data_IF_406275921355
#
_entry.id   IF_406275921355
#
_cell.length_a   1.000
_cell.length_b   1.000
_cell.length_c   1.000
_cell.angle_alpha   90.00
_cell.angle_beta   90.00
_cell.angle_gamma   90.00
#
_symmetry.space_group_name_H-M   'P 1'
#
loop_
_entity.id
_entity.type
_entity.pdbx_description
1 polymer ?
#
# COMPACT_ATOMS: atom_id res chain seq x y z
N UNK A 1 -1.31 -20.18 -14.38
CA UNK A 1 -2.08 -20.57 -14.95
C UNK A 1 -3.42 -21.21 -14.54
N UNK A 2 -3.18 -22.36 -13.68
CA UNK A 2 -4.22 -23.64 -12.94
C UNK A 2 -4.79 -22.90 -12.03
N UNK A 3 -4.13 -22.36 -11.16
CA UNK A 3 -5.06 -21.29 -10.06
C UNK A 3 -5.58 -20.47 -10.48
N UNK A 4 -5.51 -19.70 -11.02
CA UNK A 4 -6.68 -19.05 -11.59
C UNK A 4 -7.79 -19.35 -12.50
N UNK A 5 -7.61 -20.27 -13.19
CA UNK A 5 -8.23 -21.36 -13.88
C UNK A 5 -9.31 -21.94 -12.54
N UNK A 6 -8.92 -22.39 -11.84
CA UNK A 6 -9.76 -23.44 -10.62
C UNK A 6 -10.19 -22.69 -9.97
N UNK A 7 -9.67 -20.89 -9.55
CA UNK A 7 -10.52 -19.54 -9.08
C UNK A 7 -11.68 -19.53 -9.42
N UNK A 8 -12.07 -19.64 -10.99
CA UNK A 8 -12.97 -18.56 -11.75
C UNK A 8 -14.04 -20.30 -11.67
N UNK A 9 -13.25 -21.12 -11.71
CA UNK A 9 -14.46 -22.26 -11.71
C UNK A 9 -15.07 -22.91 -10.91
N UNK A 10 -14.61 -22.42 -9.45
CA UNK A 10 -14.80 -22.12 -7.92
C UNK A 10 -16.18 -21.49 -8.00
N UNK A 11 -16.07 -20.17 -8.73
CA UNK A 11 -17.05 -18.94 -8.53
C UNK A 11 -18.11 -19.52 -9.58
N UNK A 12 -17.93 -20.00 -10.50
CA UNK A 12 -19.20 -20.90 -11.70
C UNK A 12 -20.07 -21.88 -10.62
N UNK A 13 -19.14 -22.82 -9.83
CA UNK A 13 -19.67 -23.89 -9.24
C UNK A 13 -20.70 -23.56 -7.79
N UNK A 14 -20.17 -22.08 -6.88
CA UNK A 14 -20.81 -21.37 -6.23
C UNK A 14 -22.48 -20.91 -6.78
N UNK A 15 -22.10 -20.15 -7.94
CA UNK A 15 -23.26 -19.67 -8.58
C UNK A 15 -24.03 -20.96 -9.00
N UNK A 16 -23.63 -21.75 -9.86
CA UNK A 16 -24.45 -23.23 -10.19
C UNK A 16 -25.48 -23.96 -9.18
N UNK A 17 -25.01 -24.01 -7.48
CA UNK A 17 -25.05 -24.68 -6.56
C UNK A 17 -26.15 -23.64 -5.48
N UNK A 18 -26.34 -21.89 -6.31
CA UNK A 18 -26.71 -21.06 -5.32
C UNK A 18 -26.19 -20.74 -4.27
N UNK A 19 -25.14 -21.19 -3.44
CA UNK A 19 -24.66 -20.73 -2.66
C UNK A 19 -23.80 -19.98 -1.96
N UNK A 20 -24.70 -18.59 -2.69
CA UNK A 20 -23.77 -17.42 -2.54
C UNK A 20 -23.50 -16.96 -1.27
N UNK A 21 -24.35 -17.36 -0.17
CA UNK A 21 -24.09 -17.33 1.83
C UNK A 21 -22.94 -17.61 1.69
N UNK A 22 -21.99 -18.31 0.99
CA UNK A 22 -20.43 -18.97 1.38
C UNK A 22 -19.41 -17.97 0.99
N UNK A 23 -19.80 -17.06 0.06
CA UNK A 23 -19.01 -15.90 -1.13
C UNK A 23 -17.66 -15.26 0.44
N UNK A 24 -18.09 -15.23 1.33
CA UNK A 24 -17.41 -14.66 2.47
C UNK A 24 -16.26 -15.55 2.29
N UNK A 25 -16.45 -16.70 2.75
CA UNK A 25 -15.28 -17.44 2.58
C UNK A 25 -14.49 -17.58 1.79
N UNK A 26 -15.12 -17.55 0.46
CA UNK A 26 -14.04 -18.05 -0.90
C UNK A 26 -13.55 -16.19 -1.33
N UNK A 27 -14.48 -15.71 -1.68
CA UNK A 27 -13.75 -14.75 -2.14
C UNK A 27 -12.73 -13.93 -1.75
N UNK A 28 -12.21 -13.89 -0.31
CA UNK A 28 -11.09 -12.58 -0.35
C UNK A 28 -10.04 -14.16 -0.15
N UNK A 29 -10.29 -15.43 -0.17
CA UNK A 29 -9.31 -16.05 -0.43
C UNK A 29 -8.58 -16.12 -2.42
N UNK A 30 -9.70 -15.80 -2.98
CA UNK A 30 -9.03 -15.89 -4.47
C UNK A 30 -8.65 -14.39 -4.62
N UNK A 31 -9.35 -13.71 -4.09
CA UNK A 31 -8.28 -12.23 -4.42
C UNK A 31 -7.23 -11.89 -3.62
N UNK A 32 -6.94 -12.49 -2.52
CA UNK A 32 -5.73 -12.28 -1.77
C UNK A 32 -4.36 -13.19 -2.62
N UNK A 33 -5.04 -14.28 -2.83
CA UNK A 33 -3.91 -15.74 -3.01
C UNK A 33 -3.93 -15.38 -4.66
N UNK A 34 -4.75 -15.55 -5.41
CA UNK A 34 -4.98 -16.30 -6.76
C UNK A 34 -5.13 -15.08 -7.87
N UNK A 35 -6.13 -14.14 -7.59
CA UNK A 35 -6.75 -13.55 -8.54
C UNK A 35 -5.99 -12.40 -9.32
N UNK A 36 -5.70 -11.57 -8.44
CA UNK A 36 -4.51 -10.34 -8.41
C UNK A 36 -2.83 -10.42 -9.29
N UNK A 37 -2.69 -11.87 -9.36
CA UNK A 37 -1.82 -12.41 -10.29
C UNK A 37 -1.71 -12.15 -11.24
N UNK A 38 -3.40 -11.52 -11.93
CA UNK A 38 -3.68 -12.05 -13.64
C UNK A 38 -4.86 -10.50 -13.68
N UNK A 39 -5.16 -10.34 -12.73
CA UNK A 39 -6.00 -9.23 -12.71
C UNK A 39 -6.01 -7.93 -11.86
N UNK A 40 -6.15 -6.37 -12.30
CA UNK A 40 -5.97 -5.71 -11.78
C UNK A 40 -6.51 -5.53 -10.35
N UNK A 41 -5.14 -5.12 -8.97
CA UNK A 41 -6.09 -5.11 -7.67
C UNK A 41 -7.60 -4.72 -7.56
N UNK A 42 -7.74 -3.32 -8.27
CA UNK A 42 -9.13 -2.72 -8.14
C UNK A 42 -10.38 -3.66 -8.26
N UNK A 43 -10.14 -4.38 -9.22
CA UNK A 43 -10.77 -5.59 -10.02
C UNK A 43 -11.58 -6.61 -8.52
N UNK A 44 -11.28 -6.39 -7.56
CA UNK A 44 -11.65 -6.91 -5.93
C UNK A 44 -12.65 -6.74 -5.25
N UNK A 45 -12.73 -4.78 -5.22
CA UNK A 45 -13.10 -4.25 -4.61
C UNK A 45 -14.85 -4.62 -4.33
N UNK A 46 -15.69 -4.48 -5.95
CA UNK A 46 -16.82 -5.34 -5.75
C UNK A 46 -17.39 -6.14 -5.27
N UNK A 47 -15.98 -7.56 -5.88
CA UNK A 47 -16.66 -8.81 -5.00
C UNK A 47 -16.55 -9.30 -3.62
N UNK A 48 -15.13 -7.97 -3.41
CA UNK A 48 -15.12 -8.72 -1.67
C UNK A 48 -15.95 -7.34 -0.60
N UNK A 49 -16.74 -6.65 -1.26
CA UNK A 49 -17.86 -6.16 -0.64
C UNK A 49 -18.99 -6.79 -1.04
N UNK A 50 -19.70 -7.39 -1.93
CA UNK A 50 -20.52 -8.29 -2.26
C UNK A 50 -20.10 -9.70 -1.20
N UNK A 51 -19.39 -9.97 -1.10
CA UNK A 51 -18.80 -11.09 0.50
C UNK A 51 -18.95 -10.70 1.11
N UNK A 52 -18.67 -9.49 1.80
CA UNK A 52 -19.05 -8.48 2.90
C UNK A 52 -20.49 -9.24 3.17
N UNK A 53 -21.55 -8.27 2.94
CA UNK A 53 -22.77 -8.34 2.86
C UNK A 53 -23.29 -9.31 2.33
N UNK A 54 -22.77 -10.88 1.82
CA UNK A 54 -23.63 -11.76 2.04
C UNK A 54 -23.10 -12.39 2.91
N UNK A 55 -21.90 -12.72 3.94
CA UNK A 55 -21.57 -12.88 5.23
C UNK A 55 -22.26 -12.22 6.52
N UNK A 56 -22.36 -11.11 6.28
CA UNK A 56 -23.62 -10.58 6.97
C UNK A 56 -25.06 -10.72 7.34
N UNK A 57 -25.00 -11.18 6.08
CA UNK A 57 -27.12 -11.37 6.09
C UNK A 57 -26.91 -13.25 6.38
N UNK A 58 -25.86 -14.04 6.11
CA UNK A 58 -25.31 -15.42 6.89
C UNK A 58 -25.27 -15.78 8.01
N UNK A 59 -25.09 -14.38 8.95
CA UNK A 59 -24.74 -14.35 10.06
C UNK A 59 -23.17 -15.18 10.28
N UNK A 60 -22.58 -15.14 9.35
CA UNK A 60 -20.79 -15.35 9.11
C UNK A 60 -20.38 -14.23 9.42
N UNK A 61 -20.37 -13.54 10.54
CA UNK A 61 -19.49 -12.58 10.80
C UNK A 61 -18.17 -12.59 10.70
N UNK A 62 -17.43 -13.19 11.22
CA UNK A 62 -15.93 -13.81 11.32
C UNK A 62 -15.70 -13.74 9.62
N UNK A 63 -15.85 -14.31 9.08
CA UNK A 63 -15.90 -14.17 7.51
C UNK A 63 -16.68 -12.74 6.62
N UNK A 64 -17.42 -12.45 6.83
CA UNK A 64 -17.84 -11.03 6.43
C UNK A 64 -16.95 -10.11 6.73
N UNK A 65 -16.41 -9.64 8.20
CA UNK A 65 -15.29 -9.00 8.59
C UNK A 65 -14.24 -9.35 7.98
N UNK A 66 -13.69 -10.65 7.38
CA UNK A 66 -12.21 -11.44 6.58
C UNK A 66 -12.61 -10.67 4.75
N UNK A 67 -13.71 -10.56 4.46
CA UNK A 67 -13.69 -9.65 3.42
C UNK A 67 -13.77 -8.56 3.72
N UNK A 68 -14.43 -7.57 4.51
CA UNK A 68 -14.25 -6.52 4.78
C UNK A 68 -12.20 -5.69 4.78
N UNK A 69 -11.79 -6.65 5.74
CA UNK A 69 -10.12 -6.72 5.84
C UNK A 69 -9.75 -6.44 4.46
N UNK A 70 -10.04 -7.45 3.53
CA UNK A 70 -9.36 -7.51 2.26
C UNK A 70 -9.79 -6.30 1.41
N UNK A 71 -11.44 -5.96 1.35
CA UNK A 71 -11.40 -5.12 0.73
C UNK A 71 -11.12 -3.60 1.21
N UNK A 72 -10.40 -3.56 2.18
CA UNK A 72 -9.95 -1.92 3.04
C UNK A 72 -8.27 -1.98 2.32
N UNK A 73 -8.25 -3.47 2.51
CA UNK A 73 -6.40 -3.42 2.08
C UNK A 73 -6.23 -3.10 0.86
N UNK A 74 -7.02 -4.02 -0.16
CA UNK A 74 -6.94 -3.79 -1.89
C UNK A 74 -7.01 -2.49 -2.27
N UNK A 75 -8.59 -1.75 -1.32
CA UNK A 75 -8.42 -0.69 -1.38
C UNK A 75 -7.69 0.67 -1.07
N UNK A 76 -7.02 0.74 0.20
CA UNK A 76 -6.02 1.29 -0.08
C UNK A 76 -4.03 0.93 -0.60
N UNK A 77 -3.97 -0.25 -1.04
CA UNK A 77 -2.81 -0.62 -1.86
C UNK A 77 -3.43 -0.41 -3.30
N UNK A 78 -3.95 -0.32 -3.86
CA UNK A 78 -4.56 -0.06 -5.18
C UNK A 78 -4.40 1.45 -5.50
N UNK A 79 -4.42 2.37 -4.54
CA UNK A 79 -4.37 3.26 -5.01
C UNK A 79 -5.77 4.44 -5.05
N UNK A 80 -7.20 3.69 -4.98
CA UNK A 80 -7.98 4.11 -4.88
C UNK A 80 -8.11 5.29 -4.00
N UNK A 81 -9.62 5.97 -4.16
CA UNK A 81 -9.54 7.42 -3.25
C UNK A 81 -9.83 7.11 -1.78
N UNK A 82 -8.83 7.28 -0.91
CA UNK A 82 -9.10 7.77 0.27
C UNK A 82 -10.58 8.11 1.06
N UNK A 83 -10.84 8.78 0.67
CA UNK A 83 -12.34 9.33 1.06
C UNK A 83 -13.11 8.23 0.56
N UNK A 84 -13.56 7.85 -0.46
CA UNK A 84 -14.25 6.86 -0.01
C UNK A 84 -14.07 5.31 0.57
N UNK A 85 -12.77 4.94 0.71
CA UNK A 85 -12.13 4.12 1.83
C UNK A 85 -12.63 4.27 3.07
N UNK A 86 -12.10 5.75 3.77
CA UNK A 86 -12.87 6.14 5.07
C UNK A 86 -14.56 6.02 5.27
N UNK A 87 -14.93 6.31 4.16
CA UNK A 87 -16.68 6.37 4.52
C UNK A 87 -17.01 4.59 4.12
N UNK A 88 -16.63 4.10 3.95
CA UNK A 88 -16.97 2.31 3.75
C UNK A 88 -16.20 1.95 5.62
N UNK A 89 -15.01 2.24 5.56
CA UNK A 89 -14.44 2.18 7.12
C UNK A 89 -15.12 2.57 8.02
N UNK A 90 -15.77 3.52 8.20
CA UNK A 90 -17.15 4.18 9.32
C UNK A 90 -17.97 2.97 9.42
N UNK A 91 -18.59 2.77 8.11
CA UNK A 91 -19.94 1.57 8.24
C UNK A 91 -19.39 0.26 8.49
N UNK A 92 -18.15 -0.39 8.36
CA UNK A 92 -17.58 -0.99 8.80
C UNK A 92 -17.34 -1.54 10.08
N UNK A 93 -16.64 -0.06 10.38
CA UNK A 93 -16.99 0.04 11.99
C UNK A 93 -18.06 -0.10 13.14
N UNK A 94 -19.03 0.50 12.98
CA UNK A 94 -20.11 0.82 13.12
C UNK A 94 -20.79 -0.63 13.46
N UNK A 95 -20.82 -1.70 12.51
CA UNK A 95 -21.23 -2.77 12.09
C UNK A 95 -20.74 -3.58 12.97
N UNK A 96 -18.78 -3.81 13.30
CA UNK A 96 -18.05 -4.37 13.90
C UNK A 96 -17.97 -4.62 15.06
N UNK A 97 -18.40 -3.18 15.65
CA UNK A 97 -18.97 -2.77 17.14
C UNK A 97 -20.10 -2.74 17.82
N UNK A 98 -20.97 -3.28 16.73
CA UNK A 98 -22.42 -4.37 16.92
C UNK A 98 -22.18 -5.25 17.35
N UNK A 99 -21.04 -6.56 16.42
CA UNK A 99 -20.79 -7.75 16.63
C UNK A 99 -19.48 -8.11 17.54
N UNK A 100 -18.32 -7.47 17.32
CA UNK A 100 -17.14 -8.04 18.83
C UNK A 100 -16.09 -6.99 18.58
N UNK A 101 -15.86 -6.73 19.52
CA UNK A 101 -14.61 -5.74 19.34
C UNK A 101 -13.28 -5.52 18.92
N UNK A 102 -12.83 -7.00 18.99
CA UNK A 102 -11.77 -7.61 18.21
C UNK A 102 -11.90 -7.59 16.33
N UNK A 103 -12.75 -7.34 16.14
CA UNK A 103 -13.02 -7.32 14.58
C UNK A 103 -12.60 -5.90 14.53
N UNK A 104 -13.16 -4.61 15.02
CA UNK A 104 -12.25 -3.40 15.04
C UNK A 104 -11.05 -3.18 14.50
N UNK A 105 -10.59 -3.79 15.96
CA UNK A 105 -9.02 -3.67 16.11
C UNK A 105 -8.25 -4.00 14.83
N UNK A 106 -9.05 -4.94 14.05
CA UNK A 106 -7.98 -5.08 12.43
C UNK A 106 -7.80 -4.00 11.73
N UNK A 107 -8.91 -3.24 11.17
CA UNK A 107 -8.87 -2.06 10.98
C UNK A 107 -8.58 -0.90 11.17
N UNK A 108 -8.64 -0.70 12.55
CA UNK A 108 -8.05 0.44 13.55
C UNK A 108 -6.99 1.18 12.91
N UNK A 109 -5.74 0.78 12.95
CA UNK A 109 -4.40 1.30 12.64
C UNK A 109 -5.27 2.35 10.96
N UNK A 110 -5.53 1.23 9.72
CA UNK A 110 -5.82 1.77 8.53
C UNK A 110 -6.52 2.91 8.46
N UNK A 111 -8.02 2.93 9.47
CA UNK A 111 -8.69 4.19 9.41
C UNK A 111 -8.19 5.04 10.07
N UNK A 112 -7.47 5.06 10.92
CA UNK A 112 -6.72 6.44 11.41
C UNK A 112 -5.44 7.08 10.78
N UNK A 113 -5.13 5.77 9.70
CA UNK A 113 -4.73 6.46 8.71
C UNK A 113 -4.83 7.47 7.64
N UNK A 114 -6.13 7.05 7.23
CA UNK A 114 -6.67 7.63 5.96
C UNK A 114 -7.46 8.80 6.71
N UNK A 115 -7.68 8.88 7.92
CA UNK A 115 -8.02 10.33 8.63
C UNK A 115 -7.36 10.90 8.45
N UNK A 116 -5.84 10.72 9.09
CA UNK A 116 -4.87 11.55 9.22
C UNK A 116 -4.69 12.25 7.99
N UNK A 117 -3.96 11.37 7.12
CA UNK A 117 -4.07 11.71 5.39
C UNK A 117 -4.87 12.67 4.84
N UNK A 118 -6.15 12.70 5.64
CA UNK A 118 -7.44 13.12 4.69
C UNK A 118 -7.42 14.56 5.42
N UNK A 119 -6.87 14.75 6.40
CA UNK A 119 -6.79 15.79 7.16
C UNK A 119 -8.00 15.80 8.34
N UNK A 120 -8.74 15.01 8.34
CA UNK A 120 -9.94 14.79 9.86
C UNK A 120 -9.30 14.80 10.96
N UNK A 121 -8.13 14.61 11.08
CA UNK A 121 -7.70 14.72 12.94
C UNK A 121 -7.11 15.97 13.05
N UNK A 122 -7.67 17.15 12.52
CA UNK A 122 -7.01 18.67 12.77
C UNK A 122 -5.51 18.93 12.71
N UNK A 123 -4.81 19.04 14.12
CA UNK A 123 -3.33 19.12 13.87
C UNK A 123 -2.58 18.17 14.58
N UNK A 124 -2.85 17.08 14.86
CA UNK A 124 -2.34 15.90 14.99
C UNK A 124 -1.09 15.97 14.19
N UNK A 125 0.03 15.44 14.86
CA UNK A 125 1.23 15.21 13.96
C UNK A 125 1.25 13.43 13.60
N UNK A 126 2.72 13.50 12.87
CA UNK A 126 3.31 12.22 12.51
C UNK A 126 3.29 11.15 13.80
N UNK A 127 4.28 12.06 14.67
CA UNK A 127 4.25 11.07 16.08
C UNK A 127 2.98 10.89 16.66
N UNK A 128 1.59 11.54 16.89
CA UNK A 128 0.68 11.58 17.73
C UNK A 128 0.37 10.66 16.99
N UNK A 129 -0.22 9.80 15.73
CA UNK A 129 -0.30 9.22 15.21
C UNK A 129 0.33 7.63 15.40
N UNK A 130 1.57 7.54 15.04
CA UNK A 130 2.05 6.47 15.39
C UNK A 130 2.58 6.05 16.82
N UNK A 131 2.09 6.99 17.96
CA UNK A 131 1.90 6.46 19.33
C UNK A 131 0.35 5.73 19.38
N UNK A 132 -0.18 5.82 18.53
CA UNK A 132 -1.81 5.37 18.70
C UNK A 132 -1.41 3.74 17.82
N UNK A 133 -0.41 3.83 16.66
CA UNK A 133 0.25 2.25 16.69
C UNK A 133 0.66 1.34 17.04
N UNK A 134 1.71 2.06 18.30
CA UNK A 134 2.27 1.12 19.08
C UNK A 134 1.98 0.09 19.85
N UNK A 135 0.81 0.63 20.45
CA UNK A 135 0.32 -0.69 21.16
C UNK A 135 -0.78 -1.14 20.87
N UNK A 136 -1.28 -1.02 19.62
CA UNK A 136 -1.59 -2.01 18.77
C UNK A 136 -1.08 -3.35 18.16
N UNK A 137 0.37 -2.87 17.58
CA UNK A 137 1.03 -3.58 17.30
C UNK A 137 1.74 -4.30 18.30
N UNK A 138 2.40 -3.85 19.58
CA UNK A 138 2.48 -4.78 20.66
C UNK A 138 1.41 -5.61 21.00
N UNK A 139 0.24 -5.36 21.04
CA UNK A 139 -0.96 -6.07 21.71
C UNK A 139 -1.57 -7.22 20.42
N UNK A 140 -0.90 -7.13 19.33
CA UNK A 140 -0.73 -8.30 18.39
C UNK A 140 0.03 -9.34 18.37
N UNK A 141 1.61 -8.79 18.63
CA UNK A 141 2.14 -9.66 18.26
C UNK A 141 2.18 -10.52 20.01
N UNK A 142 2.10 -9.59 21.14
CA UNK A 142 1.58 -10.58 22.34
C UNK A 142 0.38 -11.87 22.31
N UNK A 143 -0.65 -11.43 21.51
CA UNK A 143 -1.55 -12.54 21.02
C UNK A 143 -1.39 -13.27 20.05
N UNK A 144 -0.28 -13.58 19.41
CA UNK A 144 0.35 -14.21 18.60
C UNK A 144 -0.38 -13.56 17.14
N UNK A 145 -1.03 -12.89 16.53
CA UNK A 145 -1.27 -12.00 15.74
C UNK A 145 -0.15 -11.69 14.98
N UNK A 146 0.47 -12.39 14.14
CA UNK A 146 2.20 -11.45 13.52
C UNK A 146 1.21 -11.30 12.81
N UNK A 147 0.63 -11.41 11.62
CA UNK A 147 0.01 -10.91 10.47
C UNK A 147 -0.25 -9.46 10.90
N UNK A 148 -1.13 -9.27 12.15
CA UNK A 148 -1.52 -7.90 11.76
C UNK A 148 -0.64 -6.82 12.46
N UNK A 149 0.32 -8.00 13.35
CA UNK A 149 1.53 -7.06 14.08
C UNK A 149 2.53 -6.13 12.77
N UNK A 150 2.70 -7.13 11.98
CA UNK A 150 3.52 -6.69 10.73
C UNK A 150 3.00 -5.85 9.77
N UNK A 151 1.26 -5.87 10.00
CA UNK A 151 0.76 -5.40 9.22
C UNK A 151 0.81 -3.66 9.81
N UNK A 152 0.70 -3.15 10.67
CA UNK A 152 0.78 -2.52 11.61
C UNK A 152 2.26 -1.62 11.58
N UNK A 153 3.22 -2.25 11.54
CA UNK A 153 4.27 -1.83 10.88
C UNK A 153 4.48 -1.57 10.18
N UNK A 154 4.16 -2.01 9.12
CA UNK A 154 4.37 -1.42 7.98
C UNK A 154 3.46 0.12 7.22
N UNK A 155 2.02 -0.44 7.85
CA UNK A 155 1.58 1.06 7.88
C UNK A 155 2.68 2.67 8.78
N UNK A 156 3.30 2.28 9.80
CA UNK A 156 4.10 2.95 10.45
C UNK A 156 5.27 3.38 9.27
N UNK A 157 5.92 2.33 8.71
CA UNK A 157 7.11 2.56 7.88
C UNK A 157 6.58 3.50 6.55
N UNK A 158 5.36 2.72 6.08
CA UNK A 158 4.49 3.38 5.42
C UNK A 158 4.76 5.31 5.40
N UNK A 159 3.97 5.88 6.62
CA UNK A 159 3.65 7.10 6.94
C UNK A 159 4.75 7.62 6.94
N UNK A 160 6.15 7.41 7.89
CA UNK A 160 7.41 7.66 8.04
C UNK A 160 8.11 8.01 6.83
N UNK A 161 7.97 7.18 5.76
CA UNK A 161 8.28 7.34 4.29
C UNK A 161 7.50 8.71 3.99
N UNK A 162 6.28 8.72 3.58
CA UNK A 162 5.42 9.83 3.07
C UNK A 162 6.15 11.03 3.52
N UNK A 163 5.90 11.05 5.16
CA UNK A 163 6.53 12.60 5.28
C UNK A 163 7.88 12.92 5.87
N UNK A 164 8.72 11.87 4.99
CA UNK A 164 10.43 11.78 4.81
C UNK A 164 11.28 11.61 6.13
N UNK A 165 10.60 10.89 7.21
CA UNK A 165 11.12 10.03 8.21
C UNK A 165 11.90 8.81 7.66
N UNK A 166 12.85 9.24 6.92
CA UNK A 166 13.56 7.76 6.79
C UNK A 166 14.60 6.95 7.69
N UNK A 167 14.83 7.82 8.54
CA UNK A 167 15.77 7.40 9.62
C UNK A 167 15.24 6.42 10.59
N UNK A 168 13.83 6.81 11.22
CA UNK A 168 13.19 6.49 11.93
C UNK A 168 12.14 4.90 11.33
N UNK A 169 11.90 5.17 9.98
CA UNK A 169 11.71 4.06 9.06
C UNK A 169 12.19 2.91 9.16
N UNK A 170 14.30 3.25 9.31
CA UNK A 170 15.21 1.98 9.27
C UNK A 170 14.74 1.15 10.12
N UNK A 171 14.43 0.93 11.38
CA UNK A 171 13.91 -0.05 12.48
C UNK A 171 12.77 -0.58 12.15
N UNK A 172 11.55 -0.13 11.23
CA UNK A 172 10.50 -0.97 11.15
C UNK A 172 10.87 -1.82 9.67
N UNK A 173 12.03 -1.59 8.53
CA UNK A 173 12.37 -2.30 7.85
C UNK A 173 12.77 -3.14 8.06
N UNK A 174 13.68 -3.16 9.18
CA UNK A 174 14.77 -4.38 9.83
C UNK A 174 13.52 -5.60 10.75
N UNK A 175 12.24 -4.79 10.88
CA UNK A 175 11.18 -5.54 11.54
C UNK A 175 10.30 -6.44 10.65
N UNK A 176 9.97 -5.60 9.66
CA UNK A 176 9.52 -6.39 8.51
C UNK A 176 10.43 -7.04 7.73
N UNK A 177 11.46 -7.13 7.14
CA UNK A 177 12.58 -7.99 6.75
C UNK A 177 12.30 -9.53 7.45
N UNK A 178 12.37 -9.48 8.86
CA UNK A 178 12.21 -10.48 10.05
C UNK A 178 11.11 -11.20 9.46
N UNK A 179 10.05 -10.63 9.07
CA UNK A 179 8.64 -11.41 8.90
C UNK A 179 8.67 -12.71 7.75
N UNK A 180 9.47 -12.29 7.20
CA UNK A 180 9.67 -13.52 6.25
C UNK A 180 8.58 -14.31 4.95
N UNK A 181 8.17 -15.47 5.01
CA UNK A 181 7.84 -15.84 3.95
C UNK A 181 5.79 -15.72 4.61
N UNK A 182 5.81 -14.85 5.69
CA UNK A 182 4.45 -14.72 6.21
C UNK A 182 3.41 -13.87 5.63
N UNK A 183 4.00 -13.16 4.72
CA UNK A 183 2.64 -12.67 3.37
C UNK A 183 2.98 -13.46 2.11
N UNK A 184 3.97 -14.37 2.05
CA UNK A 184 3.89 -15.11 0.57
C UNK A 184 2.67 -15.42 -0.02
N UNK A 185 3.25 -15.02 -1.51
CA UNK A 185 1.57 -14.71 -2.20
C UNK A 185 0.63 -14.03 -2.27
N UNK A 186 0.45 -13.16 -1.06
CA UNK A 186 -0.25 -11.84 -1.30
C UNK A 186 0.02 -10.82 -1.47
N UNK A 187 -0.58 -10.02 -1.94
CA UNK A 187 -0.53 -8.92 -2.47
C UNK A 187 -0.03 -7.78 -1.53
N UNK A 188 0.00 -8.00 -0.29
CA UNK A 188 0.70 -7.21 0.47
C UNK A 188 1.63 -7.22 0.58
N UNK A 189 2.56 -8.38 0.19
CA UNK A 189 4.42 -8.70 -0.22
C UNK A 189 4.94 -7.66 -0.95
N UNK A 190 4.25 -7.60 -2.53
CA UNK A 190 5.18 -6.46 -3.26
C UNK A 190 4.75 -5.06 -2.68
N UNK A 191 3.71 -4.90 -2.21
CA UNK A 191 3.47 -3.23 -1.65
C UNK A 191 4.74 -3.06 -0.40
N UNK A 192 4.97 -3.96 0.45
CA UNK A 192 5.43 -4.01 1.84
C UNK A 192 7.32 -3.54 0.82
N UNK A 193 7.81 -4.77 -0.11
CA UNK A 193 8.92 -4.75 -0.72
C UNK A 193 8.99 -3.35 -1.67
N UNK A 194 7.99 -2.77 -2.26
CA UNK A 194 7.79 -1.58 -2.74
C UNK A 194 8.41 -0.56 -1.93
N UNK A 195 7.83 -0.08 -0.74
CA UNK A 195 8.08 0.84 0.44
C UNK A 195 9.04 0.63 1.31
N UNK A 196 9.66 -0.78 1.02
CA UNK A 196 11.05 -1.14 2.07
C UNK A 196 11.71 -0.72 0.82
N UNK A 197 11.80 -1.14 -0.16
CA UNK A 197 12.90 -0.57 -1.06
C UNK A 197 13.21 1.04 -1.55
N UNK A 198 12.13 2.16 -1.02
CA UNK A 198 11.92 3.15 -1.16
C UNK A 198 12.75 3.70 -0.09
N UNK A 199 12.21 2.98 1.17
CA UNK A 199 12.98 3.52 2.35
C UNK A 199 14.77 3.44 2.12
N UNK A 200 14.93 2.31 1.73
CA UNK A 200 16.34 1.44 1.73
C UNK A 200 17.04 2.42 0.49
N UNK A 201 16.67 2.94 -0.34
CA UNK A 201 16.78 3.74 -1.47
C UNK A 201 17.27 5.61 -0.88
N UNK A 202 16.78 5.77 -0.06
CA UNK A 202 16.68 7.03 0.70
C UNK A 202 17.52 6.99 1.81
N UNK A 203 17.76 5.93 2.71
CA UNK A 203 18.69 5.68 3.03
C UNK A 203 20.17 5.13 3.04
N UNK A 204 20.14 4.60 1.59
CA UNK A 204 21.45 4.55 0.84
C UNK A 204 22.04 6.04 0.31
N UNK A 205 21.36 6.99 0.60
CA UNK A 205 21.67 8.40 -0.30
C UNK A 205 21.74 9.08 1.03
N UNK A 206 21.72 8.65 2.18
CA UNK A 206 22.13 9.46 3.25
C UNK A 206 22.98 8.89 4.29
N UNK A 207 23.20 7.66 4.55
CA UNK A 207 24.12 7.18 5.52
C UNK A 207 25.12 6.19 4.62
N UNK A 208 25.08 6.13 3.30
CA UNK A 208 26.11 5.46 2.07
C UNK A 208 26.86 4.09 2.57
N UNK A 209 25.60 3.02 3.64
CA UNK A 209 25.82 2.30 3.97
C UNK A 209 25.56 0.82 2.93
N UNK A 210 26.41 0.14 2.91
CA UNK A 210 26.04 -1.34 1.70
C UNK A 210 24.92 -1.62 1.90
N UNK A 211 24.75 -1.91 3.34
CA UNK A 211 23.56 -2.92 3.96
C UNK A 211 22.06 -2.44 3.11
N UNK A 212 21.98 -0.98 2.88
CA UNK A 212 20.80 -0.32 2.21
C UNK A 212 21.15 -0.41 0.90
N UNK A 213 22.02 -0.52 0.09
CA UNK A 213 21.97 -0.82 -1.43
C UNK A 213 21.46 -2.35 -1.07
N UNK A 214 21.91 -3.26 -0.56
CA UNK A 214 21.88 -4.68 -0.30
C UNK A 214 20.29 -4.80 -0.52
N UNK A 215 19.63 -4.22 0.43
CA UNK A 215 18.03 -4.10 0.84
C UNK A 215 17.59 -3.40 -0.35
N UNK A 216 17.83 -2.60 -1.09
CA UNK A 216 17.20 -2.10 -2.34
C UNK A 216 17.27 -3.05 -3.27
N UNK A 217 18.66 -3.87 -3.11
CA UNK A 217 18.88 -4.57 -4.60
C UNK A 217 17.70 -5.90 -4.25
N UNK A 218 17.94 -6.14 -2.90
CA UNK A 218 16.79 -7.67 -2.76
C UNK A 218 15.53 -6.99 -2.95
N UNK A 219 15.03 -6.09 -2.44
CA UNK A 219 13.44 -5.59 -2.62
C UNK A 219 13.30 -5.21 -4.30
N UNK A 220 13.93 -4.60 -5.39
CA UNK A 220 13.94 -5.35 -6.37
C UNK A 220 14.01 -5.89 -7.18
N UNK A 221 14.76 -7.39 -6.78
CA UNK A 221 14.75 -8.50 -7.47
C UNK A 221 13.25 -9.18 -7.09
N UNK A 222 12.71 -9.06 -5.65
CA UNK A 222 11.33 -9.30 -5.54
C UNK A 222 10.15 -9.10 -6.41
N UNK A 223 10.28 -7.29 -6.25
CA UNK A 223 9.73 -6.95 -7.22
C UNK A 223 9.66 -7.28 -8.93
N UNK A 224 10.53 -7.44 -9.76
CA UNK A 224 11.23 -8.26 -10.57
C UNK A 224 10.08 -9.69 -10.82
N UNK A 225 10.52 -10.62 -10.36
CA UNK A 225 10.17 -11.62 -10.23
C UNK A 225 8.04 -11.60 -9.98
N UNK A 226 7.80 -10.68 -9.26
CA UNK A 226 6.22 -10.44 -9.17
C UNK A 226 6.03 -9.65 -10.63
N UNK A 227 6.18 -8.36 -10.96
CA UNK A 227 6.02 -8.20 -12.17
C UNK A 227 6.31 -9.45 -13.41
N UNK A 228 7.23 -10.13 -13.41
CA UNK A 228 7.07 -10.97 -14.39
C UNK A 228 5.88 -11.75 -14.39
N UNK A 229 5.02 -11.64 -13.17
CA UNK A 229 4.16 -13.04 -13.12
C UNK A 229 2.50 -11.43 -12.99
N UNK A 230 2.40 -10.75 -12.42
CA UNK A 230 1.58 -9.04 -12.58
C UNK A 230 2.21 -8.07 -13.23
N UNK A 231 2.26 -7.89 -13.98
CA UNK A 231 2.96 -6.50 -14.35
C UNK A 231 1.62 -5.34 -14.43
N UNK A 232 0.30 -5.59 -14.01
CA UNK A 232 -0.58 -4.79 -13.87
C UNK A 232 -0.49 -4.45 -12.67
N UNK A 233 0.16 -4.65 -11.28
CA UNK A 233 -0.15 -4.17 -10.39
C UNK A 233 1.49 -4.03 -9.84
N UNK A 234 2.73 -4.47 -10.31
CA UNK A 234 3.69 -4.36 -9.79
C UNK A 234 4.95 -3.88 -10.83
N UNK A 235 4.33 -3.53 -11.82
CA UNK A 235 5.65 -3.02 -12.92
C UNK A 235 5.88 -1.24 -12.29
N UNK A 236 5.03 -0.60 -12.44
CA UNK A 236 5.32 0.89 -11.72
C UNK A 236 6.32 1.16 -10.62
N UNK A 237 6.13 -0.14 -9.26
CA UNK A 237 6.88 -0.06 -8.38
C UNK A 237 7.88 -0.28 -8.75
N UNK A 238 8.33 -1.38 -9.68
CA UNK A 238 9.59 -2.21 -9.88
C UNK A 238 10.46 -0.98 -10.43
N UNK A 239 9.77 -0.27 -11.73
CA UNK A 239 10.38 0.99 -12.07
C UNK A 239 11.05 1.59 -11.64
N UNK A 240 9.96 2.73 -10.30
CA UNK A 240 10.47 3.69 -9.58
C UNK A 240 11.53 2.88 -8.99
N UNK A 241 11.16 2.05 -8.28
CA UNK A 241 12.95 1.57 -7.66
C UNK A 241 14.37 1.46 -8.65
N UNK A 242 14.07 1.29 -9.73
CA UNK A 242 15.32 1.18 -10.85
C UNK A 242 15.30 2.70 -10.83
N UNK A 243 14.65 3.65 -11.48
CA UNK A 243 14.68 4.93 -11.17
C UNK A 243 15.71 5.75 -10.05
N UNK A 244 15.07 5.09 -8.63
CA UNK A 244 15.95 5.64 -7.23
C UNK A 244 17.45 5.20 -7.42
N UNK A 245 17.31 3.75 -7.98
CA UNK A 245 19.33 3.23 -7.89
C UNK A 245 19.57 3.34 -9.08
N UNK A 246 19.17 4.10 -9.99
CA UNK A 246 19.69 4.82 -11.35
C UNK A 246 20.16 5.97 -10.57
N UNK A 247 19.74 6.92 -9.98
CA UNK A 247 20.55 8.19 -9.33
C UNK A 247 21.31 7.83 -8.09
N UNK A 248 21.24 6.62 -7.57
CA UNK A 248 22.18 6.19 -6.20
C UNK A 248 23.23 6.32 -7.20
N UNK A 249 23.46 5.38 -8.90
CA UNK A 249 24.58 5.09 -9.38
C UNK A 249 24.99 6.61 -10.25
N UNK A 250 24.60 7.50 -10.50
CA UNK A 250 24.96 8.44 -10.69
C UNK A 250 24.34 7.90 -12.83
N UNK A 251 23.90 7.72 -12.96
CA UNK A 251 23.01 7.35 -14.38
C UNK A 251 22.39 8.08 -14.61
N UNK A 252 22.33 9.65 -14.76
CA UNK A 252 21.34 10.20 -15.14
C UNK A 252 20.85 10.00 -16.38
N UNK A 253 20.63 9.10 -17.58
CA UNK A 253 19.72 9.00 -18.58
C UNK A 253 18.82 8.42 -18.25
N UNK A 254 19.41 7.60 -17.68
CA UNK A 254 18.65 5.93 -17.12
C UNK A 254 17.51 6.49 -15.90
N UNK A 255 18.22 7.50 -14.68
CA UNK A 255 17.02 7.84 -14.09
C UNK A 255 15.99 8.59 -14.23
N UNK A 256 16.36 9.63 -15.56
CA UNK A 256 15.44 10.46 -16.26
C UNK A 256 14.14 9.43 -16.79
N UNK A 257 14.30 9.01 -17.65
CA UNK A 257 13.57 7.86 -18.56
C UNK A 257 12.89 6.80 -17.91
N UNK A 258 13.56 6.48 -16.61
CA UNK A 258 13.09 5.34 -15.45
C UNK A 258 11.69 6.17 -14.79
N UNK A 259 11.72 7.26 -14.40
CA UNK A 259 10.63 8.73 -13.84
C UNK A 259 9.88 8.51 -14.73
N UNK A 260 9.94 9.43 -15.80
CA UNK A 260 9.01 8.80 -16.51
C UNK A 260 8.14 8.13 -17.50
N UNK A 261 9.13 6.93 -16.86
CA UNK A 261 8.22 5.19 -17.27
C UNK A 261 6.90 5.33 -16.01
N UNK A 262 8.06 5.01 -14.62
CA UNK A 262 7.24 4.94 -13.67
C UNK A 262 6.14 5.57 -13.73
N UNK A 263 5.53 7.24 -13.90
CA UNK A 263 4.48 7.93 -13.46
C UNK A 263 3.50 7.44 -14.67
N UNK A 264 4.25 7.06 -15.91
CA UNK A 264 3.29 6.72 -16.90
C UNK A 264 2.51 5.33 -16.91
N UNK A 265 3.25 4.15 -16.86
CA UNK A 265 2.61 2.97 -15.95
C UNK A 265 1.72 3.35 -14.25
N UNK A 266 2.11 3.73 -13.52
CA UNK A 266 0.99 4.40 -12.27
C UNK A 266 0.31 4.93 -12.99
N UNK A 267 0.33 5.87 -13.95
CA UNK A 267 -1.06 6.53 -14.62
C UNK A 267 -1.77 5.54 -15.62
N UNK A 268 -1.38 4.61 -16.33
CA UNK A 268 -2.00 3.67 -16.45
C UNK A 268 -2.94 2.63 -16.11
N UNK A 269 -1.86 2.15 -15.32
CA UNK A 269 -2.26 0.82 -14.01
C UNK A 269 -3.85 2.21 -12.94
N UNK A 270 -3.92 3.05 -13.38
CA UNK A 270 -4.43 3.61 -12.25
C UNK A 270 -4.16 3.69 -10.33
N UNK A 271 -2.83 3.57 -10.36
CA UNK A 271 -1.96 3.62 -9.00
C UNK A 271 -1.86 5.34 -9.20
N UNK A 272 -2.98 5.76 -8.07
CA UNK A 272 -3.23 7.14 -8.01
C UNK A 272 -1.71 7.65 -7.09
N UNK A 273 -1.44 6.78 -5.95
CA UNK A 273 -0.57 7.05 -4.70
C UNK A 273 0.46 6.94 -5.10
N UNK A 274 0.95 6.01 -6.31
CA UNK A 274 2.15 5.13 -6.87
C UNK A 274 2.95 6.40 -7.74
N UNK A 275 2.02 7.23 -8.75
CA UNK A 275 1.97 7.97 -9.30
C UNK A 275 2.52 9.53 -8.74
N UNK A 276 1.64 9.93 -7.64
CA UNK A 276 2.25 11.14 -6.83
C UNK A 276 3.78 10.91 -6.19
N UNK A 277 4.14 10.11 -5.68
CA UNK A 277 5.05 9.24 -5.13
C UNK A 277 6.11 9.19 -6.01
N UNK A 278 5.67 8.74 -7.24
CA UNK A 278 6.76 9.24 -8.50
C UNK A 278 6.85 10.36 -8.92
N UNK A 279 6.18 11.18 -9.08
CA UNK A 279 6.56 12.70 -9.17
C UNK A 279 6.99 13.79 -8.19
N UNK A 280 7.00 13.43 -7.05
CA UNK A 280 7.36 13.91 -5.90
C UNK A 280 8.94 13.33 -5.87
N UNK A 281 9.49 11.78 -5.73
CA UNK A 281 10.78 11.53 -6.24
C UNK A 281 11.43 12.18 -7.31
N UNK A 282 10.82 12.51 -8.54
CA UNK A 282 11.54 12.96 -9.89
C UNK A 282 11.69 14.32 -9.18
N UNK A 283 10.29 15.06 -8.72
CA UNK A 283 11.00 16.57 -8.22
C UNK A 283 12.47 16.59 -7.43
N UNK A 284 12.83 15.62 -6.57
CA UNK A 284 13.73 15.64 -5.38
C UNK A 284 14.84 15.41 -6.63
N UNK A 285 14.69 14.56 -7.38
CA UNK A 285 15.99 14.25 -8.29
C UNK A 285 16.35 15.74 -9.48
N UNK A 286 15.33 16.35 -9.69
CA UNK A 286 15.37 17.28 -10.64
C UNK A 286 16.43 18.63 -9.63
N UNK A 287 15.55 18.39 -8.49
CA UNK A 287 15.95 20.23 -7.44
C UNK A 287 17.56 19.85 -7.29
N UNK A 288 17.60 18.37 -6.74
CA UNK A 288 19.17 18.09 -6.53
C UNK A 288 20.00 18.19 -8.18
N UNK A 289 19.33 18.21 -8.86
CA UNK A 289 20.23 18.91 -10.21
C UNK A 289 20.15 20.03 -10.46
N UNK A 290 19.47 20.64 -9.95
CA UNK A 290 19.57 22.41 -9.77
C UNK A 290 18.64 22.43 -10.76
N UNK A 291 17.68 21.70 -11.75
CA UNK A 291 16.84 22.08 -12.64
C UNK A 291 15.73 22.36 -11.62
N UNK A 292 15.53 23.63 -11.45
CA UNK A 292 14.35 24.06 -10.56
C UNK A 292 12.95 24.13 -11.29
N UNK A 293 12.63 24.45 -12.65
CA UNK A 293 11.67 24.32 -13.49
C UNK A 293 11.54 23.14 -13.05
N UNK A 294 11.61 22.07 -13.36
CA UNK A 294 11.28 20.34 -13.60
C UNK A 294 10.94 19.90 -12.25
N UNK A 295 12.09 20.51 -11.60
CA UNK A 295 11.47 19.85 -9.85
C UNK A 295 10.33 20.76 -9.59
N UNK A 296 10.01 21.86 -9.81
CA UNK A 296 8.42 22.65 -9.77
C UNK A 296 7.48 22.05 -10.05
N UNK A 297 7.52 21.60 -11.90
CA UNK A 297 6.37 20.68 -12.33
C UNK A 297 6.05 19.22 -12.06
N UNK A 298 7.45 18.62 -10.97
CA UNK A 298 6.85 17.46 -10.86
C UNK A 298 6.65 17.77 -9.47
N UNK A 299 6.97 18.76 -8.50
CA UNK A 299 5.96 18.84 -7.18
C UNK A 299 4.74 19.41 -7.50
N UNK A 300 4.33 20.17 -8.56
CA UNK A 300 2.36 20.57 -8.70
C UNK A 300 1.90 19.42 -8.98
N UNK A 301 2.44 18.25 -9.86
CA UNK A 301 1.60 17.08 -10.14
C UNK A 301 1.70 16.03 -9.19
N UNK A 302 2.86 16.19 -8.40
CA UNK A 302 2.56 15.49 -7.05
C UNK A 302 2.00 15.90 -5.97
N UNK A 303 1.70 17.24 -5.91
CA UNK A 303 0.53 17.79 -5.14
C UNK A 303 -0.58 17.42 -5.32
N UNK A 304 -1.06 17.54 -6.58
CA UNK A 304 -2.36 17.33 -7.49
C UNK A 304 -3.00 16.36 -7.23
N UNK A 305 -1.91 15.56 -7.43
CA UNK A 305 -2.26 14.05 -7.61
C UNK A 305 -2.29 13.08 -5.99
N UNK A 306 -2.04 13.52 -4.90
CA UNK A 306 -2.49 13.41 -3.61
C UNK A 306 -3.49 13.98 -3.55
N UNK A 307 -3.76 15.42 -3.49
CA UNK A 307 -5.29 15.68 -3.53
C UNK A 307 -6.33 14.80 -4.43
N UNK A 308 -6.14 14.33 -5.33
CA UNK A 308 -7.17 13.61 -6.01
C UNK A 308 -7.07 12.21 -5.73
N UNK A 309 -5.79 11.46 -4.36
CA UNK A 309 -5.84 10.21 -4.09
C UNK A 309 -6.48 10.33 -2.22
N UNK A 310 -6.89 11.74 -2.21
CA UNK A 310 -7.81 12.10 -1.31
C UNK A 310 -6.88 11.81 0.31
N UNK A 311 -5.07 12.34 0.15
CA UNK A 311 -4.60 12.44 0.80
C UNK A 311 -4.20 13.88 1.24
N UNK A 312 -4.65 14.61 1.73
CA UNK A 312 -4.88 16.20 1.36
C UNK A 312 -3.55 16.30 2.60
N UNK A 313 -3.29 16.09 3.44
CA UNK A 313 -2.36 16.57 4.79
C UNK A 313 -0.57 16.37 3.80
N UNK A 314 -0.87 15.06 3.34
CA UNK A 314 0.60 15.24 2.23
C UNK A 314 0.71 16.23 1.35
N UNK A 315 -0.17 16.52 0.23
CA UNK A 315 -0.44 17.30 0.01
C UNK A 315 0.18 19.25 0.97
N UNK A 316 -0.40 19.10 1.63
CA UNK A 316 -0.75 20.27 2.17
C UNK A 316 0.88 20.47 2.58
N UNK A 317 1.70 19.81 3.47
CA UNK A 317 2.97 19.42 3.45
C UNK A 317 3.93 19.48 2.67
N UNK A 318 3.67 18.87 1.28
CA UNK A 318 4.39 19.41 0.77
C UNK A 318 4.50 20.29 -0.16
N UNK A 319 3.37 21.31 -0.59
CA UNK A 319 3.28 22.59 -0.58
C UNK A 319 4.24 23.63 0.24
N UNK A 320 4.05 23.29 1.59
CA UNK A 320 4.74 24.05 2.32
C UNK A 320 6.07 24.01 2.28
N UNK A 321 6.52 22.62 1.93
CA UNK A 321 8.44 22.38 1.94
C UNK A 321 8.58 22.56 0.31
N UNK A 322 8.53 22.63 -0.27
CA UNK A 322 8.08 22.96 -1.62
C UNK A 322 7.93 24.19 -2.51
N UNK A 323 8.22 24.89 -3.05
CA UNK A 323 7.90 26.24 -3.90
C UNK A 323 7.88 25.58 -4.96
N UNK A 324 5.88 25.62 -5.76
CA UNK A 324 6.17 25.18 -7.28
C UNK A 324 4.96 25.97 -7.57
#
# INVERSE_FOLDING_TARGET
ESAHYYGMQSLKIMDRLQVRWKSARLIPGLWFFVFHWREPLRSSLGPLLEAYKSGLNAGDNEFAFASATAYCLCHFMGGEDLTSLESQMKVFKKKGEECSNDLFDRFSPLLQLCNFLGGQDGSQSVNDLLETFEPLMMKAFEKGDRIQGFRVCHLQSFIKYLFGDYESAAKDVEIIVTAGDLFAGRYCSPHCAFYNGLISAALARIRKEEKWFDLLRENMKYLKEWSSKSPLNCEQKLILLEAEMAVLMNSDDEARRKYDLAIDLANENKFTQDKAIAHERAGIYYLGKGDESKSSHHYGKAHDTYLLWGAKRKADHLRERCPF
#
